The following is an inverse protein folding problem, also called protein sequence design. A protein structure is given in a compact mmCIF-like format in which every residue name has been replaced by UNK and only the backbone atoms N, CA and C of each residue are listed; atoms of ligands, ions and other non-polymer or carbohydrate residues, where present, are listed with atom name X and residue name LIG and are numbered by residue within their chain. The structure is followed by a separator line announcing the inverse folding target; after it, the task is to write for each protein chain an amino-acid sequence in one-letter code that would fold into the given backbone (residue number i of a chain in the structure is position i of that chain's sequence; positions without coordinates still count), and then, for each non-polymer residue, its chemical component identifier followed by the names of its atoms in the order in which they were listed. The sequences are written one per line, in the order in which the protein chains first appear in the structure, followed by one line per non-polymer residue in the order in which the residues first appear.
data_IF_350789271497
#
_entry.id   IF_350789271497
#
_cell.length_a   1.000
_cell.length_b   1.000
_cell.length_c   1.000
_cell.angle_alpha   90.00
_cell.angle_beta   90.00
_cell.angle_gamma   90.00
#
_symmetry.space_group_name_H-M   'P 1'
#
loop_
_entity.id
_entity.type
_entity.pdbx_description
1 polymer ?
#
# COMPACT_ATOMS: atom_id res chain seq x y z
N UNK A 1 13.72 9.06 22.53
CA UNK A 1 14.15 9.77 20.85
C UNK A 1 12.56 10.13 20.47
N UNK A 2 12.27 11.47 20.36
CA UNK A 2 11.05 11.67 20.08
C UNK A 2 11.16 11.60 18.53
N UNK A 3 10.18 10.77 17.75
CA UNK A 3 10.26 11.15 16.15
C UNK A 3 8.48 12.22 16.33
N UNK A 4 8.97 13.23 16.22
CA UNK A 4 8.19 14.57 15.74
C UNK A 4 8.24 14.61 14.06
N UNK A 5 6.89 14.04 13.43
CA UNK A 5 6.63 13.42 12.17
C UNK A 5 7.03 14.99 12.00
N UNK A 6 8.15 15.10 11.04
CA UNK A 6 8.35 16.37 10.30
C UNK A 6 7.30 16.43 8.96
N UNK A 7 6.42 17.18 9.33
CA UNK A 7 5.19 17.52 7.99
C UNK A 7 5.61 18.09 6.92
N UNK A 8 6.54 17.40 6.08
CA UNK A 8 6.99 17.81 4.75
C UNK A 8 6.83 18.79 4.20
N UNK A 9 7.71 20.22 4.24
CA UNK A 9 7.45 21.56 4.29
C UNK A 9 7.04 22.08 3.14
N UNK A 10 6.59 21.47 2.00
CA UNK A 10 5.37 21.29 0.63
C UNK A 10 3.94 21.32 1.42
N UNK A 11 4.08 20.17 2.26
CA UNK A 11 2.42 20.36 2.73
C UNK A 11 1.85 21.53 3.58
N UNK A 12 3.27 21.98 4.56
CA UNK A 12 2.91 23.52 4.97
C UNK A 12 2.55 24.88 4.37
N UNK A 13 3.49 24.55 3.37
CA UNK A 13 3.31 25.77 2.02
C UNK A 13 1.55 25.72 1.25
N UNK A 14 1.43 24.73 1.68
CA UNK A 14 -0.53 25.00 0.92
C UNK A 14 -0.91 25.19 2.42
N UNK A 15 -1.27 25.24 2.82
CA UNK A 15 -1.95 25.89 3.90
C UNK A 15 -1.95 27.04 4.37
N UNK A 16 -0.22 27.56 3.84
CA UNK A 16 0.07 28.99 3.48
C UNK A 16 -1.09 30.15 2.61
N UNK A 17 -1.01 29.17 1.54
CA UNK A 17 -2.02 29.42 0.02
C UNK A 17 -3.44 28.93 0.49
N UNK A 18 -3.93 28.66 2.14
CA UNK A 18 -4.99 28.61 2.01
C UNK A 18 -5.84 26.89 2.17
N UNK A 19 -4.76 26.17 1.54
CA UNK A 19 -5.41 24.68 1.11
C UNK A 19 -5.39 24.39 2.42
N UNK A 20 -6.30 24.13 3.12
CA UNK A 20 -6.62 22.88 4.75
C UNK A 20 -6.22 20.96 4.28
N UNK A 21 -5.14 21.18 3.95
CA UNK A 21 -4.24 19.79 3.39
C UNK A 21 -3.98 19.27 4.95
N UNK A 22 -5.06 17.96 5.22
CA UNK A 22 -4.23 17.19 6.12
C UNK A 22 -3.60 15.80 5.89
N UNK A 23 -2.55 15.68 6.04
CA UNK A 23 -1.73 14.33 5.89
C UNK A 23 -1.51 13.58 6.95
N UNK A 24 -2.69 12.58 6.56
CA UNK A 24 -2.59 11.12 7.73
C UNK A 24 -2.17 9.86 7.06
N UNK A 25 -0.96 9.73 7.79
CA UNK A 25 0.63 8.49 7.58
C UNK A 25 -0.68 7.02 8.15
N UNK A 26 -1.15 6.16 7.09
CA UNK A 26 -1.95 4.67 7.32
C UNK A 26 -0.74 3.74 7.30
N UNK A 27 -0.33 3.06 7.98
CA UNK A 27 0.12 1.78 7.59
C UNK A 27 -0.42 0.57 6.55
N UNK A 28 0.77 0.03 5.50
CA UNK A 28 0.52 -0.55 4.76
C UNK A 28 0.70 -2.07 5.30
N UNK A 29 -0.17 -2.75 5.43
CA UNK A 29 -0.87 -4.08 5.67
C UNK A 29 0.29 -5.15 5.23
N UNK A 30 1.73 -5.09 4.87
CA UNK A 30 2.31 -5.75 4.40
C UNK A 30 2.38 -7.10 5.17
N UNK A 31 2.53 -7.46 6.51
CA UNK A 31 2.54 -8.24 7.29
C UNK A 31 1.19 -9.14 7.31
N UNK A 32 0.10 -8.63 7.31
CA UNK A 32 -0.96 -9.37 7.20
C UNK A 32 -1.01 -9.91 5.47
N UNK A 33 -0.57 -9.42 4.26
CA UNK A 33 -0.40 -10.09 2.95
C UNK A 33 1.12 -11.47 2.78
N UNK A 34 1.57 -11.25 4.29
CA UNK A 34 2.55 -12.46 3.43
C UNK A 34 3.94 -11.29 2.65
N UNK A 35 3.98 -10.21 3.04
CA UNK A 35 5.17 -9.58 2.26
C UNK A 35 5.79 -9.10 3.44
N UNK A 36 7.54 -8.91 3.04
CA UNK A 36 8.48 -9.04 3.83
C UNK A 36 8.31 -7.40 4.33
N UNK A 37 9.02 -6.90 5.79
CA UNK A 37 8.95 -5.74 5.90
C UNK A 37 9.29 -4.60 5.21
N UNK A 38 8.44 -3.51 4.98
CA UNK A 38 8.38 -2.22 4.59
C UNK A 38 8.20 -2.70 2.96
N UNK A 39 7.96 -3.80 2.86
CA UNK A 39 7.35 -3.94 1.17
C UNK A 39 6.27 -3.16 1.02
N UNK A 40 6.46 -2.01 0.38
CA UNK A 40 5.05 -0.91 0.15
C UNK A 40 5.06 -1.06 -1.31
N UNK A 41 5.94 -1.38 -2.27
CA UNK A 41 5.17 -1.04 -3.57
C UNK A 41 6.07 -2.44 -4.70
N UNK A 42 5.73 -2.05 -5.51
CA UNK A 42 6.23 -3.14 -7.02
C UNK A 42 7.80 -3.41 -6.83
N UNK A 43 8.50 -2.13 -6.98
CA UNK A 43 9.75 -1.76 -6.83
C UNK A 43 10.83 -2.79 -5.81
N UNK A 44 9.99 -3.11 -4.82
CA UNK A 44 10.68 -3.62 -3.31
C UNK A 44 10.33 -5.13 -3.39
N UNK A 45 9.55 -5.47 -4.84
CA UNK A 45 9.38 -7.30 -4.48
C UNK A 45 10.47 -8.20 -4.39
N UNK A 46 10.19 -9.06 -3.88
CA UNK A 46 11.65 -9.40 -3.75
C UNK A 46 11.69 -10.81 -5.16
N UNK A 47 10.40 -10.52 -5.36
CA UNK A 47 9.90 -11.56 -7.26
C UNK A 47 8.83 -11.05 -7.06
N UNK A 48 8.23 -11.15 -8.81
CA UNK A 48 6.83 -11.15 -8.69
C UNK A 48 6.20 -12.48 -8.93
N UNK A 49 6.44 -13.25 -8.46
CA UNK A 49 5.40 -14.20 -7.55
C UNK A 49 5.22 -13.41 -6.13
N UNK A 50 5.64 -12.43 -5.85
CA UNK A 50 5.18 -11.73 -4.17
C UNK A 50 3.92 -10.59 -5.23
N UNK A 51 3.40 -10.40 -6.32
CA UNK A 51 2.51 -9.55 -6.88
C UNK A 51 1.45 -9.50 -6.32
N UNK A 52 0.96 -10.84 -6.40
CA UNK A 52 -0.10 -11.47 -6.06
C UNK A 52 -0.68 -10.82 -3.93
N UNK A 53 0.12 -10.52 -3.28
CA UNK A 53 0.32 -10.33 -1.82
C UNK A 53 0.36 -9.26 -1.84
N UNK A 54 1.13 -8.26 -2.80
CA UNK A 54 1.02 -6.90 -2.81
C UNK A 54 -0.22 -5.93 -3.37
N UNK A 55 -1.09 -7.37 -4.27
CA UNK A 55 -2.72 -6.82 -4.36
C UNK A 55 -3.15 -6.98 -3.48
N UNK A 56 -2.94 -8.19 -3.01
CA UNK A 56 -4.10 -8.28 -1.19
C UNK A 56 -4.12 -7.45 -0.16
N UNK A 57 -2.78 -7.14 -0.30
CA UNK A 57 -2.26 -5.64 0.97
C UNK A 57 -3.31 -4.20 0.62
N UNK A 58 -3.04 -4.28 -0.58
CA UNK A 58 -3.74 -3.00 -1.76
C UNK A 58 -5.43 -3.20 -0.87
N UNK A 59 -5.80 -4.03 -1.35
CA UNK A 59 -6.87 -4.41 -0.79
C UNK A 59 -7.69 -4.57 0.34
N UNK A 60 -7.12 -4.84 1.60
CA UNK A 60 -7.39 -4.64 2.80
C UNK A 60 -6.47 -3.05 3.12
N UNK A 61 -5.81 -2.17 2.57
CA UNK A 61 -5.73 -0.92 3.03
C UNK A 61 -7.06 -0.23 2.52
N UNK A 62 -7.38 -0.64 1.05
CA UNK A 62 -8.54 0.23 0.85
C UNK A 62 -9.97 0.18 1.57
N UNK A 63 -9.92 -0.97 2.36
CA UNK A 63 -11.01 -1.45 3.36
C UNK A 63 -12.25 -2.17 2.04
N UNK A 64 -11.98 -2.75 1.08
CA UNK A 64 -12.38 -3.47 -0.24
C UNK A 64 -12.13 -4.69 0.67
N UNK A 65 -12.46 -5.53 1.51
CA UNK A 65 -12.73 -6.53 2.14
C UNK A 65 -12.73 -7.71 1.07
N UNK A 66 -11.68 -8.25 0.73
CA UNK A 66 -11.90 -9.54 -0.06
C UNK A 66 -12.33 -9.68 -1.91
N UNK A 67 -13.28 -8.52 -1.86
CA UNK A 67 -13.92 -8.74 -3.06
C UNK A 67 -12.76 -8.38 -4.29
N UNK A 68 -11.41 -7.68 -4.20
CA UNK A 68 -10.60 -7.58 -4.96
C UNK A 68 -10.28 -8.82 -6.01
N UNK A 69 -10.29 -9.98 -5.03
CA UNK A 69 -9.40 -11.44 -5.39
C UNK A 69 -10.63 -11.90 -6.65
N UNK A 70 -11.94 -11.75 -6.49
CA UNK A 70 -13.00 -12.46 -7.67
C UNK A 70 -12.62 -11.78 -8.94
N UNK A 71 -11.32 -10.91 -9.50
CA UNK A 71 -11.42 -10.91 -10.64
C UNK A 71 -9.95 -10.71 -11.16
N UNK A 72 -9.03 -10.80 -9.79
CA UNK A 72 -7.46 -11.06 -9.70
C UNK A 72 -7.29 -12.78 -9.98
N UNK A 73 -7.71 -13.34 -9.21
CA UNK A 73 -8.01 -15.21 -9.25
C UNK A 73 -8.49 -15.23 -10.31
N UNK A 74 -9.33 -15.06 -11.17
CA UNK A 74 -9.93 -15.80 -12.43
C UNK A 74 -8.98 -15.48 -13.81
N UNK A 75 -7.92 -14.86 -13.43
CA UNK A 75 -6.94 -14.19 -14.58
C UNK A 75 -5.79 -14.70 -13.95
N UNK A 76 -5.74 -15.44 -13.23
CA UNK A 76 -4.58 -16.25 -12.46
C UNK A 76 -4.68 -17.99 -12.88
N UNK A 77 -5.91 -18.21 -13.08
CA UNK A 77 -5.50 -19.72 -14.43
C UNK A 77 -4.73 -19.61 -15.34
N UNK A 78 -3.06 -18.95 -15.27
CA UNK A 78 -2.24 -19.71 -15.61
C UNK A 78 -1.80 -21.40 -15.19
N UNK A 79 -2.20 -22.29 -16.09
CA UNK A 79 -2.29 -23.39 -16.68
C UNK A 79 -0.60 -23.43 -16.04
N UNK A 80 -0.73 -24.53 -16.13
CA UNK A 80 0.67 -25.57 -15.91
C UNK A 80 1.02 -25.52 -16.80
N UNK A 81 2.60 -25.30 -17.12
CA UNK A 81 3.66 -26.09 -18.58
C UNK A 81 5.04 -25.91 -17.71
#
# INVERSE_FOLDING_TARGET
MQQESHKPQTFARYNDFGYQIRLIQHQFPHQEAGLPEGCENFDMLPSLGNAVNLLNATSIFVGTGGEAFRRVGAAAEFHSF
#
